data_IF_827900011027
#
_entry.id   IF_827900011027
#
_cell.length_a   1.000
_cell.length_b   1.000
_cell.length_c   1.000
_cell.angle_alpha   90.00
_cell.angle_beta   90.00
_cell.angle_gamma   90.00
#
_symmetry.space_group_name_H-M   'P 1'
#
loop_
_entity.id
_entity.type
_entity.pdbx_description
1 polymer ?
#
# COMPACT_ATOMS: atom_id res chain seq x y z
N UNK A 1 23.10 -11.40 -16.83
CA UNK A 1 22.87 -11.44 -15.59
C UNK A 1 23.81 -11.54 -14.35
N UNK A 2 24.82 -12.24 -14.42
CA UNK A 2 25.31 -11.74 -13.45
C UNK A 2 25.71 -10.64 -12.65
N UNK A 3 25.61 -9.85 -13.60
CA UNK A 3 25.72 -8.07 -13.39
C UNK A 3 25.05 -7.68 -12.52
N UNK A 4 23.38 -8.21 -13.30
CA UNK A 4 22.57 -7.70 -12.06
C UNK A 4 21.93 -8.35 -11.49
N UNK A 5 22.41 -9.77 -10.52
CA UNK A 5 22.33 -10.12 -9.48
C UNK A 5 23.31 -9.23 -8.62
N UNK A 6 24.15 -9.32 -8.98
CA UNK A 6 25.09 -8.15 -8.05
C UNK A 6 24.99 -7.25 -7.59
N UNK A 7 24.04 -6.07 -8.74
CA UNK A 7 23.76 -5.39 -8.59
C UNK A 7 22.59 -5.43 -7.07
N UNK A 8 21.87 -6.16 -7.34
CA UNK A 8 20.20 -6.25 -6.85
C UNK A 8 20.83 -6.60 -5.44
N UNK A 9 22.00 -7.53 -5.10
CA UNK A 9 22.52 -7.73 -4.36
C UNK A 9 22.96 -6.61 -3.01
N UNK A 10 23.66 -5.52 -4.09
CA UNK A 10 24.67 -4.46 -3.22
C UNK A 10 23.52 -3.56 -2.81
N UNK A 11 22.45 -3.05 -3.56
CA UNK A 11 21.93 -2.49 -3.59
C UNK A 11 20.47 -2.72 -2.25
N UNK A 12 20.39 -4.29 -1.96
CA UNK A 12 19.69 -4.17 -0.38
C UNK A 12 20.21 -4.49 0.60
N UNK A 13 21.80 -4.62 0.18
CA UNK A 13 22.33 -4.24 1.27
C UNK A 13 22.81 -2.62 1.66
N UNK A 14 22.43 -2.34 0.98
CA UNK A 14 22.99 -0.59 1.28
C UNK A 14 21.65 -0.17 1.60
N UNK A 15 20.66 -0.40 1.03
CA UNK A 15 19.21 -0.50 1.51
C UNK A 15 18.82 -0.67 2.98
N UNK A 16 19.19 -1.71 3.49
CA UNK A 16 19.28 -2.46 4.42
C UNK A 16 19.78 -1.14 5.38
N UNK A 17 20.71 -1.04 5.19
CA UNK A 17 21.67 -0.14 5.76
C UNK A 17 21.44 1.57 6.12
N UNK A 18 20.55 1.77 5.31
CA UNK A 18 19.86 3.15 5.62
C UNK A 18 18.86 2.68 6.76
N UNK A 19 18.00 1.63 6.29
CA UNK A 19 16.53 1.49 7.03
C UNK A 19 16.81 1.21 8.85
N UNK A 20 17.92 0.45 8.72
CA UNK A 20 18.22 -0.04 10.05
C UNK A 20 18.68 1.26 11.15
N UNK A 21 19.14 2.43 10.08
CA UNK A 21 19.81 3.44 10.93
C UNK A 21 18.58 4.76 11.20
N UNK A 22 17.49 4.51 10.32
CA UNK A 22 16.52 5.50 10.72
C UNK A 22 15.51 4.70 11.80
N UNK A 23 15.70 6.22 12.58
CA UNK A 23 14.19 6.46 13.67
C UNK A 23 12.89 5.99 13.41
N UNK A 24 12.14 6.18 12.08
CA UNK A 24 10.87 6.17 11.54
C UNK A 24 10.80 4.32 11.29
N UNK A 25 11.74 3.75 10.89
CA UNK A 25 11.59 2.25 11.18
C UNK A 25 11.25 1.58 12.21
N UNK A 26 11.61 1.72 13.50
CA UNK A 26 11.48 1.73 14.33
C UNK A 26 9.98 2.21 15.25
N UNK A 27 9.97 3.18 14.97
CA UNK A 27 8.36 3.70 14.84
C UNK A 27 7.12 3.03 14.17
N UNK A 28 7.25 2.62 12.87
CA UNK A 28 6.72 2.05 11.94
C UNK A 28 6.33 0.14 12.47
N UNK A 29 7.55 -0.02 13.06
CA UNK A 29 8.18 -1.57 13.42
C UNK A 29 6.63 -1.82 15.10
N UNK A 30 7.04 -1.15 16.03
CA UNK A 30 6.37 -0.96 17.08
C UNK A 30 4.78 -0.73 16.72
N UNK A 31 4.64 0.17 16.09
CA UNK A 31 3.20 0.99 15.41
C UNK A 31 2.27 -0.33 14.71
N UNK A 32 3.16 -1.34 13.77
CA UNK A 32 2.93 -2.56 13.59
C UNK A 32 2.46 -3.97 14.39
N UNK A 33 3.45 -3.73 15.35
CA UNK A 33 2.87 -4.59 16.50
C UNK A 33 1.71 -4.30 17.68
N UNK A 34 2.19 -2.79 17.54
CA UNK A 34 0.16 -2.61 18.21
C UNK A 34 -0.64 -2.55 17.60
N UNK A 35 -0.81 -2.19 16.28
CA UNK A 35 -1.80 -2.71 15.38
C UNK A 35 -1.98 -4.13 15.22
N UNK A 36 -1.80 -5.31 15.14
CA UNK A 36 -1.80 -5.87 15.49
C UNK A 36 -2.17 -6.97 16.55
N UNK A 37 -1.39 -6.39 17.86
CA UNK A 37 -2.33 -6.78 19.04
C UNK A 37 -3.56 -6.07 19.35
N UNK A 38 -3.56 -5.01 19.25
CA UNK A 38 -5.44 -4.53 18.72
C UNK A 38 -5.83 -5.37 18.15
N UNK A 39 -6.29 -5.67 17.24
CA UNK A 39 -7.15 -6.64 16.50
C UNK A 39 -6.60 -8.12 16.74
N UNK A 40 -6.46 -8.90 17.31
CA UNK A 40 -6.04 -9.71 17.70
C UNK A 40 -7.09 -9.98 19.10
N UNK A 41 -6.45 -9.18 20.29
CA UNK A 41 -7.18 -8.81 21.58
C UNK A 41 -8.53 -8.49 21.46
N UNK A 42 -9.42 -7.71 20.22
CA UNK A 42 -10.35 -7.44 19.90
C UNK A 42 -11.67 -8.90 20.06
N UNK A 43 -10.88 -9.67 19.33
CA UNK A 43 -11.72 -11.36 18.76
C UNK A 43 -11.39 -12.47 19.59
N UNK A 44 -10.16 -12.59 20.26
CA UNK A 44 -9.49 -13.58 21.38
C UNK A 44 -8.90 -13.12 22.87
N UNK A 45 -9.20 -11.95 23.04
CA UNK A 45 -9.04 -11.45 24.52
C UNK A 45 -7.33 -11.29 24.25
N UNK A 46 -6.99 -10.40 25.74
CA UNK A 46 -5.54 -10.12 26.16
C UNK A 46 -4.66 -11.55 25.25
N UNK A 47 -3.01 -10.96 24.70
CA UNK A 47 -2.34 -11.52 24.42
C UNK A 47 -1.10 -11.36 24.65
N UNK A 48 0.07 -12.12 24.90
CA UNK A 48 1.41 -11.97 25.37
C UNK A 48 2.34 -11.28 23.96
N UNK A 49 2.69 -10.14 24.36
CA UNK A 49 3.57 -9.59 23.38
C UNK A 49 4.92 -10.28 22.73
N UNK A 50 5.63 -11.33 23.38
CA UNK A 50 5.93 -12.27 22.47
C UNK A 50 5.25 -13.07 21.37
N UNK A 51 4.46 -13.26 21.62
CA UNK A 51 3.23 -14.10 20.48
C UNK A 51 3.00 -13.13 19.35
N UNK A 52 2.77 -11.75 19.87
CA UNK A 52 2.14 -10.73 19.00
C UNK A 52 3.31 -10.29 18.04
N UNK A 53 4.47 -10.28 18.71
CA UNK A 53 5.74 -9.65 17.71
C UNK A 53 6.09 -11.41 16.57
N UNK A 54 5.64 -12.68 17.36
CA UNK A 54 5.88 -13.93 15.94
C UNK A 54 4.95 -13.78 15.09
N UNK A 55 3.60 -13.31 15.40
CA UNK A 55 2.51 -13.03 14.28
C UNK A 55 2.89 -12.10 12.97
N UNK A 56 3.20 -10.86 13.66
CA UNK A 56 3.93 -9.54 12.77
C UNK A 56 5.19 -9.52 12.50
N UNK A 57 6.18 -11.10 12.88
CA UNK A 57 7.36 -10.70 11.91
C UNK A 57 6.92 -11.31 10.49
N UNK A 58 6.55 -12.39 10.72
CA UNK A 58 7.07 -12.48 8.87
C UNK A 58 6.07 -11.65 7.89
N UNK A 59 5.54 -10.86 8.56
CA UNK A 59 4.70 -9.85 7.57
C UNK A 59 5.70 -8.61 7.25
N UNK A 60 6.44 -8.11 8.71
CA UNK A 60 7.49 -7.62 8.30
C UNK A 60 8.10 -7.51 7.69
N UNK A 61 9.26 -8.85 7.54
CA UNK A 61 9.89 -9.55 6.88
C UNK A 61 9.97 -9.45 5.30
N UNK A 62 8.53 -9.95 5.15
CA UNK A 62 7.76 -10.04 3.29
C UNK A 62 7.85 -8.84 2.98
N UNK A 63 7.21 -7.65 3.99
CA UNK A 63 7.32 -6.25 3.40
C UNK A 63 8.59 -5.48 2.91
N UNK A 64 9.45 -5.81 4.03
CA UNK A 64 10.50 -5.00 3.73
C UNK A 64 11.46 -6.08 2.93
N UNK A 65 11.44 -7.14 2.68
CA UNK A 65 12.14 -7.81 1.66
C UNK A 65 11.65 -7.21 0.13
N UNK A 66 10.10 -7.54 -0.21
CA UNK A 66 9.30 -7.06 -1.28
C UNK A 66 9.55 -5.39 -1.53
N UNK A 67 9.50 -4.43 -0.43
CA UNK A 67 10.05 -3.06 -0.89
C UNK A 67 11.58 -2.59 -1.23
N UNK A 68 12.39 -3.60 -0.85
CA UNK A 68 13.90 -3.17 -0.87
C UNK A 68 13.90 -3.93 -2.31
N UNK A 69 13.80 -5.20 -2.86
CA UNK A 69 13.48 -5.75 -3.88
C UNK A 69 12.63 -4.54 -5.19
N UNK A 70 12.04 -4.47 -5.01
CA UNK A 70 11.16 -3.22 -5.90
C UNK A 70 11.96 -2.24 -6.26
N UNK A 71 12.29 -1.82 -5.33
CA UNK A 71 13.00 -0.31 -5.42
C UNK A 71 14.27 -1.08 -5.88
N UNK A 72 15.07 -2.02 -5.77
CA UNK A 72 16.26 -2.24 -6.66
C UNK A 72 16.03 -2.25 -7.97
N UNK A 73 14.65 -3.29 -8.45
CA UNK A 73 14.24 -3.58 -9.86
C UNK A 73 14.28 -2.41 -10.78
N UNK A 74 13.36 -1.67 -10.24
CA UNK A 74 13.03 -0.24 -10.36
C UNK A 74 14.67 0.85 -10.47
N UNK A 75 15.26 1.49 -9.69
CA UNK A 75 16.57 1.55 -10.14
C UNK A 75 17.32 1.05 -10.95
N UNK A 76 17.46 -0.23 -10.93
CA UNK A 76 18.44 -0.96 -12.11
C UNK A 76 17.45 -0.69 -13.72
N UNK A 77 16.41 -0.45 -13.80
CA UNK A 77 15.24 -0.14 -15.13
C UNK A 77 15.45 1.79 -14.89
N UNK A 78 16.06 2.43 -14.41
CA UNK A 78 16.24 4.02 -14.26
C UNK A 78 15.25 4.44 -14.07
N UNK A 79 14.31 3.93 -13.27
CA UNK A 79 13.28 4.40 -12.92
C UNK A 79 13.23 4.93 -11.31
N UNK A 80 13.10 6.44 -10.93
CA UNK A 80 13.83 6.92 -9.76
C UNK A 80 12.61 7.77 -9.42
N UNK A 81 12.58 7.97 -8.18
CA UNK A 81 11.15 8.63 -7.37
C UNK A 81 11.77 9.68 -6.65
N UNK A 82 11.88 10.36 -7.39
CA UNK A 82 11.80 12.01 -7.15
C UNK A 82 10.93 12.78 -5.84
N UNK A 83 11.08 12.91 -4.60
CA UNK A 83 10.52 13.51 -3.58
C UNK A 83 10.58 14.47 -3.02
N UNK A 84 9.76 15.51 -3.04
CA UNK A 84 9.88 16.99 -2.07
C UNK A 84 9.26 16.85 -0.73
N UNK A 85 9.08 17.44 0.50
CA UNK A 85 8.42 17.67 1.30
C UNK A 85 7.28 17.99 1.37
N UNK A 86 6.78 18.37 -0.37
CA UNK A 86 5.53 18.74 -0.37
C UNK A 86 4.34 17.55 -0.54
N UNK A 87 5.10 16.45 -0.52
CA UNK A 87 4.49 15.18 -0.20
C UNK A 87 3.97 15.11 1.24
N UNK A 88 4.54 15.49 2.08
CA UNK A 88 3.70 15.76 3.41
C UNK A 88 2.52 16.03 3.69
N UNK A 89 1.71 16.99 2.87
CA UNK A 89 0.33 17.15 2.87
C UNK A 89 -0.66 16.00 2.34
N UNK A 90 0.16 14.89 1.90
CA UNK A 90 -0.53 13.54 1.58
C UNK A 90 -1.20 13.22 2.81
N UNK A 91 -0.33 13.14 3.96
CA UNK A 91 -0.76 12.38 5.38
C UNK A 91 -2.12 13.56 6.32
N UNK A 92 -1.84 14.22 6.05
CA UNK A 92 -2.98 14.97 6.98
C UNK A 92 -4.61 15.06 6.22
N UNK A 93 -4.42 14.74 4.67
CA UNK A 93 -5.26 14.39 3.51
C UNK A 93 -5.83 13.28 3.79
N UNK A 94 -4.97 12.18 4.10
CA UNK A 94 -4.91 10.60 4.01
C UNK A 94 -6.01 10.59 5.42
N UNK A 95 -5.45 11.29 6.62
CA UNK A 95 -6.14 11.21 7.73
C UNK A 95 -7.68 11.69 7.54
N UNK A 96 -8.25 12.82 7.14
CA UNK A 96 -9.02 13.44 6.99
C UNK A 96 -9.78 12.35 6.57
N UNK A 97 -9.68 11.68 5.54
CA UNK A 97 -10.24 10.87 4.78
C UNK A 97 -10.64 9.69 5.00
N UNK A 98 -9.42 9.09 6.43
CA UNK A 98 -10.22 7.77 6.99
C UNK A 98 -10.64 8.22 8.07
N UNK A 99 -10.96 9.32 8.40
CA UNK A 99 -12.38 9.79 9.59
C UNK A 99 -13.38 9.22 9.09
N UNK A 100 -13.70 9.17 7.41
CA UNK A 100 -15.31 9.32 6.77
C UNK A 100 -14.74 7.67 6.64
N UNK A 101 -14.05 7.03 6.05
CA UNK A 101 -13.86 5.50 6.05
C UNK A 101 -12.37 5.22 5.65
N UNK A 102 -12.14 4.37 6.13
CA UNK A 102 -10.84 3.52 6.76
C UNK A 102 -10.03 3.35 5.21
N UNK A 103 -11.46 2.89 4.26
CA UNK A 103 -10.51 2.77 2.82
C UNK A 103 -9.98 4.07 1.72
N UNK A 104 -10.54 4.94 2.87
CA UNK A 104 -10.32 6.16 1.62
C UNK A 104 -9.01 6.44 2.44
N UNK A 105 -8.28 6.18 3.25
CA UNK A 105 -6.80 6.42 2.87
C UNK A 105 -5.44 6.11 2.24
N UNK A 106 -6.32 5.18 1.22
CA UNK A 106 -5.54 4.80 -0.13
C UNK A 106 -4.79 5.88 -0.65
N UNK A 107 -3.64 6.12 -1.31
CA UNK A 107 -3.52 7.30 -2.24
C UNK A 107 -4.17 6.79 -3.70
N UNK A 108 -5.18 6.22 -4.08
CA UNK A 108 -5.74 6.12 -4.88
C UNK A 108 -7.13 7.12 -4.69
N UNK A 109 -7.64 7.51 -3.81
CA UNK A 109 -8.53 8.52 -3.35
C UNK A 109 -7.70 9.77 -2.93
N UNK A 110 -6.65 9.77 -1.99
CA UNK A 110 -5.91 10.94 -1.29
C UNK A 110 -5.06 11.67 -2.71
N UNK A 111 -4.47 11.20 -3.41
CA UNK A 111 -4.18 11.70 -4.84
C UNK A 111 -5.08 12.91 -5.27
N UNK A 112 -6.62 12.11 -5.80
CA UNK A 112 -7.08 13.19 -6.41
C UNK A 112 -8.03 14.13 -5.73
N UNK A 113 -7.87 14.01 -4.22
CA UNK A 113 -8.30 14.92 -3.69
C UNK A 113 -7.27 16.42 -3.57
N UNK A 114 -6.28 15.93 -3.20
CA UNK A 114 -5.14 16.67 -3.35
C UNK A 114 -5.04 17.18 -4.68
N UNK A 115 -4.78 16.38 -5.48
CA UNK A 115 -4.75 17.14 -7.09
C UNK A 115 -6.09 18.18 -7.33
N UNK A 116 -7.33 18.47 -6.61
CA UNK A 116 -8.58 19.15 -6.51
C UNK A 116 -8.31 20.23 -5.79
N UNK A 117 -7.76 20.22 -4.62
CA UNK A 117 -7.04 21.08 -3.75
C UNK A 117 -6.29 22.15 -4.11
N UNK A 118 -5.27 21.28 -4.85
CA UNK A 118 -4.09 21.99 -5.20
C UNK A 118 -4.45 23.51 -6.44
N UNK A 119 -4.96 22.93 -7.25
CA UNK A 119 -6.39 22.96 -8.61
C UNK A 119 -6.98 24.12 -7.85
N UNK A 120 -7.79 24.13 -7.11
CA UNK A 120 -8.62 25.37 -6.63
C UNK A 120 -7.84 26.53 -5.72
N UNK A 121 -6.38 25.89 -5.48
CA UNK A 121 -5.56 26.67 -4.88
C UNK A 121 -5.02 27.66 -6.13
N UNK A 122 -4.28 27.11 -6.73
CA UNK A 122 -4.00 28.09 -8.04
C UNK A 122 -4.91 28.95 -8.60
N UNK A 123 -6.37 28.73 -8.47
CA UNK A 123 -7.74 29.24 -9.15
C UNK A 123 -7.54 30.65 -8.33
N UNK A 124 -7.39 30.39 -7.17
CA UNK A 124 -7.51 31.71 -5.96
C UNK A 124 -5.99 32.74 -6.09
N UNK A 125 -4.87 32.17 -7.14
CA UNK A 125 -3.96 32.71 -7.03
C UNK A 125 -2.61 32.44 -5.71
N UNK A 126 -3.21 31.44 -4.68
CA UNK A 126 -2.56 31.48 -3.72
C UNK A 126 -1.88 29.57 -3.58
N UNK A 127 -1.27 29.17 -4.62
CA UNK A 127 -0.92 27.40 -4.31
C UNK A 127 -0.62 27.88 -2.85
N UNK A 128 -1.21 26.71 -2.61
CA UNK A 128 -0.78 26.08 -1.36
C UNK A 128 0.48 25.00 -1.36
N UNK A 129 0.97 24.28 -2.13
CA UNK A 129 1.63 23.56 -2.69
C UNK A 129 1.73 22.57 -3.94
N UNK A 130 2.23 21.93 -4.10
CA UNK A 130 3.04 21.51 -5.68
C UNK A 130 3.43 19.94 -5.55
N UNK A 131 2.46 19.15 -6.54
CA UNK A 131 3.24 17.74 -6.39
C UNK A 131 3.36 16.99 -7.61
N UNK A 132 4.40 16.41 -7.47
CA UNK A 132 4.32 15.26 -8.78
C UNK A 132 3.46 14.22 -8.67
N UNK A 133 2.85 14.72 -9.73
CA UNK A 133 1.09 13.76 -9.84
C UNK A 133 1.91 11.94 -10.71
N UNK A 134 3.01 12.58 -11.81
CA UNK A 134 3.09 11.72 -12.43
C UNK A 134 4.23 10.49 -11.28
N UNK A 135 4.72 11.10 -10.63
CA UNK A 135 5.97 10.35 -9.22
C UNK A 135 4.51 9.77 -9.03
N UNK A 136 3.74 10.12 -8.22
CA UNK A 136 2.84 9.44 -7.19
C UNK A 136 1.93 8.66 -8.05
N UNK A 137 1.54 8.74 -9.34
CA UNK A 137 0.62 7.92 -9.87
C UNK A 137 1.45 6.73 -10.08
N UNK A 138 2.95 6.93 -10.40
CA UNK A 138 3.56 5.59 -10.88
C UNK A 138 3.94 4.61 -9.46
N UNK A 139 3.83 5.46 -7.94
CA UNK A 139 4.04 5.10 -6.92
C UNK A 139 2.68 4.05 -6.41
N UNK A 140 1.48 4.43 -6.84
CA UNK A 140 0.09 3.96 -6.39
C UNK A 140 0.46 2.54 -6.84
N UNK A 141 0.95 2.40 -8.08
CA UNK A 141 0.73 1.56 -9.43
C UNK A 141 1.47 0.46 -8.61
N UNK A 142 3.02 0.75 -8.15
CA UNK A 142 3.98 -0.12 -7.40
C UNK A 142 3.49 -0.87 -6.17
N UNK A 143 2.86 0.29 -5.59
CA UNK A 143 2.32 -0.21 -4.27
C UNK A 143 1.14 -1.40 -4.06
N UNK A 144 0.49 -0.82 -5.14
CA UNK A 144 -0.76 -1.88 -5.16
C UNK A 144 0.03 -3.48 -5.78
N UNK A 145 0.82 -3.22 -6.60
CA UNK A 145 1.45 -4.61 -7.21
C UNK A 145 2.22 -5.29 -5.66
N UNK A 146 2.79 -4.87 -5.14
CA UNK A 146 3.92 -4.92 -3.82
C UNK A 146 2.52 -5.22 -3.12
N UNK A 147 1.31 -5.04 -3.01
CA UNK A 147 0.49 -5.33 -1.86
C UNK A 147 -0.90 -6.66 -2.49
N UNK A 148 -0.75 -7.05 -4.26
CA UNK A 148 -1.54 -7.94 -5.12
C UNK A 148 -0.48 -8.83 -4.89
N UNK A 149 0.92 -9.00 -4.69
CA UNK A 149 1.87 -10.16 -4.49
C UNK A 149 1.89 -10.72 -2.81
N UNK A 150 1.67 -9.72 -2.07
CA UNK A 150 1.94 -9.95 -1.05
C UNK A 150 0.48 -10.49 -0.31
N UNK A 151 -0.83 -10.28 -0.92
CA UNK A 151 -1.88 -11.14 -0.80
C UNK A 151 -2.20 -12.21 -1.21
N UNK A 152 -1.62 -12.32 -2.28
CA UNK A 152 -1.55 -13.94 -3.01
C UNK A 152 -0.29 -14.53 -2.28
N UNK A 153 1.19 -14.39 -1.67
CA UNK A 153 1.71 -14.94 -1.08
C UNK A 153 1.06 -15.34 0.33
N UNK A 154 0.86 -14.72 0.91
CA UNK A 154 -0.01 -14.91 2.06
C UNK A 154 -1.20 -14.46 2.90
N UNK A 155 -1.82 -13.56 2.22
CA UNK A 155 -2.90 -12.74 2.62
C UNK A 155 -4.03 -13.97 3.58
N UNK A 156 -4.12 -15.41 3.40
CA UNK A 156 -4.77 -16.32 3.66
C UNK A 156 -4.05 -16.68 5.24
N UNK A 157 -3.08 -16.60 5.62
CA UNK A 157 -2.66 -17.02 6.83
C UNK A 157 -3.23 -16.07 8.11
N UNK A 158 -3.06 -16.74 9.23
CA UNK A 158 -4.03 -16.33 10.15
C UNK A 158 -5.12 -16.38 9.76
N UNK A 159 -6.42 -16.90 9.01
CA UNK A 159 -7.44 -16.23 8.58
C UNK A 159 -8.21 -16.94 10.30
N UNK A 160 -9.35 -16.34 10.73
CA UNK A 160 -9.56 -16.29 12.17
C UNK A 160 -11.69 -16.49 11.88
N UNK A 161 -12.23 -16.89 12.57
CA UNK A 161 -13.94 -17.10 12.58
C UNK A 161 -14.03 -15.91 13.09
N UNK A 162 -14.88 -14.73 12.76
CA UNK A 162 -15.19 -13.64 13.27
C UNK A 162 -16.78 -13.88 13.17
N UNK A 163 -17.90 -13.63 14.34
CA UNK A 163 -19.17 -13.48 14.76
C UNK A 163 -19.63 -12.12 13.40
N UNK A 164 -20.45 -12.21 12.42
CA UNK A 164 -21.21 -11.24 11.63
C UNK A 164 -22.53 -11.05 12.55
N UNK A 165 -23.70 -10.49 12.65
CA UNK A 165 -25.02 -10.21 12.62
C UNK A 165 -25.96 -9.92 11.13
N UNK A 166 -25.97 -10.90 10.42
CA UNK A 166 -26.63 -10.48 9.29
C UNK A 166 -27.76 -10.97 9.20
N UNK A 167 -29.37 -10.47 8.58
CA UNK A 167 -30.57 -10.87 8.06
C UNK A 167 -30.86 -11.46 9.43
N UNK A 168 -30.96 -10.75 10.40
CA UNK A 168 -31.65 -11.31 11.91
C UNK A 168 -30.64 -12.28 12.58
N UNK A 169 -29.75 -12.62 12.11
CA UNK A 169 -29.19 -13.96 12.15
C UNK A 169 -27.55 -13.98 12.31
N UNK A 170 -27.12 -14.78 13.38
CA UNK A 170 -25.59 -14.99 13.60
C UNK A 170 -24.73 -15.72 12.94
N UNK A 171 -24.44 -15.64 12.03
CA UNK A 171 -23.41 -16.01 11.13
C UNK A 171 -21.61 -16.10 11.23
N UNK A 172 -20.65 -16.72 10.55
CA UNK A 172 -19.63 -16.87 11.26
C UNK A 172 -18.69 -16.56 10.04
N UNK A 173 -17.78 -15.68 9.43
CA UNK A 173 -17.18 -15.69 8.26
C UNK A 173 -15.50 -15.77 8.78
N UNK A 174 -14.61 -15.90 7.81
CA UNK A 174 -13.09 -16.05 8.19
C UNK A 174 -12.83 -14.20 8.08
N UNK A 175 -12.04 -14.06 8.62
CA UNK A 175 -11.91 -12.30 8.86
C UNK A 175 -10.15 -13.17 8.31
N UNK A 176 -9.63 -12.31 7.31
CA UNK A 176 -8.35 -12.16 6.33
C UNK A 176 -7.77 -10.84 7.03
N UNK A 177 -6.91 -10.39 7.62
CA UNK A 177 -6.05 -9.35 8.03
C UNK A 177 -4.81 -9.12 7.82
N UNK A 178 -4.17 -8.51 7.53
CA UNK A 178 -2.64 -8.51 7.16
C UNK A 178 -2.02 -6.37 7.36
N UNK A 179 -0.96 -6.66 7.85
CA UNK A 179 -0.40 -5.59 7.70
C UNK A 179 0.75 -5.43 7.56
N UNK A 180 1.32 -4.67 6.20
CA UNK A 180 3.09 -5.03 5.56
C UNK A 180 3.71 -3.58 5.69
N UNK A 181 5.05 -3.29 6.34
CA UNK A 181 5.48 -2.44 6.51
C UNK A 181 6.59 -2.65 4.90
N UNK A 182 6.26 -1.13 4.24
CA UNK A 182 6.84 -1.42 3.00
C UNK A 182 8.18 -0.45 2.93
N UNK A 183 9.48 -0.51 3.48
CA UNK A 183 10.35 0.33 3.13
C UNK A 183 10.72 0.65 1.56
N UNK A 184 10.60 1.51 0.51
CA UNK A 184 10.48 2.19 -0.60
C UNK A 184 11.81 3.28 -1.10
N UNK A 185 12.25 2.95 -0.80
CA UNK A 185 13.38 3.76 -1.70
C UNK A 185 13.35 4.91 -2.55
N UNK A 186 13.38 5.77 -2.21
CA UNK A 186 13.25 7.26 -2.83
C UNK A 186 14.31 7.90 -2.93
N UNK A 187 14.32 9.11 -3.88
CA UNK A 187 15.47 10.17 -3.69
C UNK A 187 15.18 11.08 -3.64
N UNK A 188 15.66 12.30 -2.34
CA UNK A 188 14.95 13.40 -1.68
C UNK A 188 15.76 14.14 -2.48
N UNK A 189 14.92 15.29 -3.06
CA UNK A 189 14.88 16.74 -3.75
C UNK A 189 15.47 17.40 -2.39
N UNK A 190 16.45 18.55 -2.92
CA UNK A 190 17.26 18.70 -3.86
C UNK A 190 18.84 17.93 -3.74
N UNK A 191 18.87 16.93 -2.51
CA UNK A 191 20.02 16.06 -2.62
C UNK A 191 20.59 15.63 -3.37
N UNK A 192 19.57 14.83 -3.69
CA UNK A 192 20.20 13.19 -4.15
C UNK A 192 20.25 12.36 -3.20
N UNK A 193 20.00 12.30 -2.18
CA UNK A 193 19.99 11.37 -0.97
C UNK A 193 19.34 10.28 -1.41
N UNK A 194 19.52 9.03 -1.33
CA UNK A 194 18.76 7.86 -1.28
C UNK A 194 17.98 7.76 0.25
N UNK A 195 16.86 7.78 0.39
CA UNK A 195 16.25 7.49 1.99
C UNK A 195 15.29 6.63 1.99
N UNK A 196 14.50 5.99 2.66
CA UNK A 196 13.46 5.02 3.16
C UNK A 196 12.03 6.16 3.51
N UNK A 197 11.70 5.75 2.40
CA UNK A 197 9.84 6.38 2.45
C UNK A 197 8.76 5.02 2.96
N UNK A 198 8.63 4.90 4.25
CA UNK A 198 7.53 3.60 4.63
C UNK A 198 6.71 3.75 4.39
N UNK A 199 5.76 2.77 3.34
CA UNK A 199 4.50 2.67 3.35
C UNK A 199 3.75 1.70 4.44
N UNK A 200 2.70 2.23 4.48
CA UNK A 200 1.71 1.23 5.44
C UNK A 200 1.10 0.32 4.24
N UNK A 201 0.71 -0.84 3.92
CA UNK A 201 -0.16 -1.61 3.59
C UNK A 201 -0.55 -2.68 3.87
N UNK A 202 -2.40 -2.06 4.35
CA UNK A 202 -3.16 -2.98 5.16
C UNK A 202 -4.45 -3.87 4.39
N UNK A 203 -4.20 -5.39 4.63
CA UNK A 203 -5.36 -6.08 4.05
C UNK A 203 -5.98 -6.14 4.98
N UNK A 204 -7.64 -6.35 4.17
CA UNK A 204 -8.57 -6.71 5.59
C UNK A 204 -9.77 -7.20 5.11
N UNK A 205 -10.02 -8.26 4.81
CA UNK A 205 -11.02 -9.23 3.76
C UNK A 205 -11.82 -10.11 4.86
N UNK A 206 -13.13 -10.98 3.96
CA UNK A 206 -13.88 -11.78 4.92
C UNK A 206 -14.11 -12.55 3.90
N UNK A 207 -13.89 -14.40 3.91
CA UNK A 207 -14.28 -15.00 3.21
C UNK A 207 -15.39 -15.65 3.65
N UNK A 208 -16.45 -15.48 2.89
CA UNK A 208 -17.81 -15.51 3.01
C UNK A 208 -18.32 -16.79 2.37
N UNK A 209 -17.99 -17.05 0.98
CA UNK A 209 -18.43 -18.33 -0.06
C UNK A 209 -17.51 -19.21 0.02
N UNK A 210 -16.26 -18.34 0.29
CA UNK A 210 -15.30 -19.15 -0.15
C UNK A 210 -14.23 -19.80 0.93
N UNK A 211 -12.87 -20.81 0.44
CA UNK A 211 -12.21 -20.76 1.46
C UNK A 211 -11.41 -19.15 1.62
N UNK A 212 -10.69 -19.31 3.13
CA UNK A 212 -9.77 -17.89 2.89
C UNK A 212 -8.81 -17.80 2.25
N UNK A 213 -7.98 -19.32 1.41
CA UNK A 213 -6.94 -19.14 0.71
C UNK A 213 -7.57 -18.50 -1.14
N UNK A 214 -8.42 -19.26 -1.36
CA UNK A 214 -9.18 -18.96 -2.49
C UNK A 214 -9.84 -17.72 -2.77
N UNK A 215 -10.53 -16.50 -1.30
CA UNK A 215 -10.66 -15.24 -1.30
C UNK A 215 -9.74 -14.62 -1.51
N UNK A 216 -8.28 -14.99 -0.57
CA UNK A 216 -7.18 -14.20 -0.77
C UNK A 216 -6.59 -14.20 -2.54
N UNK A 217 -6.59 -15.44 -2.70
CA UNK A 217 -6.46 -15.64 -3.99
C UNK A 217 -6.84 -14.56 -5.13
N UNK A 218 -8.51 -14.11 -5.47
CA UNK A 218 -9.26 -13.40 -5.76
C UNK A 218 -8.66 -11.71 -5.86
N UNK A 219 -9.36 -11.78 -4.68
CA UNK A 219 -8.28 -10.36 -4.08
C UNK A 219 -7.14 -9.70 -4.48
N UNK A 220 -6.12 -10.70 -4.18
CA UNK A 220 -4.92 -9.99 -4.66
C UNK A 220 -4.78 -10.62 -5.87
N UNK A 221 -5.03 -10.91 -6.71
CA UNK A 221 -5.52 -11.02 -8.38
C UNK A 221 -5.69 -9.58 -9.23
N UNK A 222 -7.34 -9.37 -7.98
CA UNK A 222 -7.89 -7.97 -8.45
C UNK A 222 -6.95 -6.43 -8.15
N UNK A 223 -6.03 -6.51 -6.88
CA UNK A 223 -4.69 -5.74 -6.49
C UNK A 223 -3.88 -5.62 -7.29
N UNK A 224 -3.36 -6.82 -8.08
CA UNK A 224 -2.01 -7.01 -8.68
C UNK A 224 -2.79 -6.04 -10.06
N UNK A 225 -3.58 -6.65 -10.72
CA UNK A 225 -4.33 -6.14 -11.74
C UNK A 225 -4.72 -4.69 -11.56
N UNK A 226 -5.09 -4.14 -11.21
CA UNK A 226 -5.67 -2.35 -10.92
C UNK A 226 -3.93 -2.04 -10.84
N UNK A 227 -3.08 -2.26 -10.48
CA UNK A 227 -1.70 -1.89 -9.88
C UNK A 227 -0.82 -2.12 -11.19
N UNK A 228 -0.69 -2.93 -11.92
CA UNK A 228 -0.26 -3.47 -13.17
C UNK A 228 -1.20 -1.93 -14.12
N UNK A 229 -2.44 -2.22 -14.41
CA UNK A 229 -3.08 -1.49 -14.70
C UNK A 229 -2.28 0.19 -14.71
N UNK A 230 -2.16 0.87 -13.57
CA UNK A 230 -2.14 2.57 -13.13
C UNK A 230 -0.39 2.44 -13.69
N UNK A 231 0.41 1.54 -12.73
CA UNK A 231 1.63 1.80 -13.56
C UNK A 231 1.73 1.68 -14.91
N UNK A 232 1.58 1.00 -16.09
CA UNK A 232 1.07 0.83 -17.60
C UNK A 232 -0.02 2.49 -17.89
N UNK A 233 -1.02 2.30 -17.25
CA UNK A 233 -1.09 4.23 -17.60
C UNK A 233 -0.13 5.52 -17.05
N UNK A 234 0.61 5.18 -15.85
CA UNK A 234 1.90 5.90 -15.81
C UNK A 234 2.56 6.11 -16.69
N UNK A 235 2.92 5.08 -16.85
CA UNK A 235 3.98 4.93 -18.06
C UNK A 235 3.47 5.37 -19.67
N UNK A 236 2.17 5.13 -20.11
CA UNK A 236 1.67 5.99 -21.27
C UNK A 236 1.81 7.33 -20.71
N UNK A 237 1.68 7.94 -20.06
CA UNK A 237 1.33 8.98 -19.94
C UNK A 237 2.89 9.99 -19.57
N UNK A 238 3.87 9.15 -18.75
CA UNK A 238 5.34 10.01 -18.86
C UNK A 238 5.66 10.18 -20.72
N UNK A 239 5.27 9.07 -21.28
CA UNK A 239 5.88 8.93 -22.97
C UNK A 239 4.57 9.57 -23.73
N UNK A 240 3.70 10.91 -22.84
CA UNK A 240 3.09 12.07 -23.80
C UNK A 240 1.53 11.66 -23.87
N UNK A 241 1.11 10.15 -23.54
CA UNK A 241 -0.18 9.85 -24.79
C UNK A 241 -1.25 10.08 -23.98
N UNK A 242 -1.24 10.27 -21.82
CA UNK A 242 -2.47 10.37 -22.02
C UNK A 242 -1.96 11.74 -20.40
N UNK A 243 -2.86 12.24 -20.65
CA UNK A 243 -3.17 13.47 -19.30
C UNK A 243 -2.80 13.18 -17.84
N UNK A 244 -2.37 13.62 -17.30
CA UNK A 244 -2.47 12.95 -15.63
C UNK A 244 -3.45 13.29 -15.24
N UNK A 245 -4.52 14.59 -15.51
CA UNK A 245 -5.86 15.02 -15.06
C UNK A 245 -7.07 13.65 -14.94
N UNK A 246 -7.03 13.15 -16.33
CA UNK A 246 -7.84 12.40 -16.01
C UNK A 246 -7.46 10.90 -15.64
N UNK A 247 -6.08 10.52 -15.61
CA UNK A 247 -5.70 9.22 -14.80
C UNK A 247 -5.80 9.54 -13.76
N UNK A 248 -5.89 10.80 -13.03
CA UNK A 248 -5.74 10.90 -11.65
C UNK A 248 -7.33 10.57 -11.22
N UNK A 249 -8.57 11.45 -12.19
CA UNK A 249 -9.80 10.43 -11.69
C UNK A 249 -10.53 9.68 -12.00
N UNK A 250 -9.59 8.82 -13.20
CA UNK A 250 -10.16 7.56 -12.82
C UNK A 250 -9.78 6.42 -11.83
N UNK A 251 -8.47 6.98 -11.29
CA UNK A 251 -7.73 5.86 -10.40
C UNK A 251 -8.87 5.40 -9.33
N UNK A 252 -9.80 6.33 -8.82
CA UNK A 252 -10.92 6.34 -7.75
C UNK A 252 -11.57 4.95 -8.10
N UNK A 253 -12.09 5.30 -9.30
CA UNK A 253 -13.48 4.31 -9.56
C UNK A 253 -12.57 3.31 -10.12
N UNK A 254 -11.52 3.23 -10.77
CA UNK A 254 -10.66 1.55 -11.13
C UNK A 254 -10.44 0.78 -9.69
N UNK A 255 -10.12 1.39 -8.52
CA UNK A 255 -9.92 1.08 -7.39
C UNK A 255 -11.39 0.60 -7.04
N UNK A 256 -12.34 0.92 -6.65
CA UNK A 256 -13.79 0.74 -6.33
C UNK A 256 -14.37 -0.62 -6.89
N UNK A 257 -13.76 -0.72 -8.82
CA UNK A 257 -14.05 -1.62 -9.73
C UNK A 257 -13.43 -2.86 -8.62
N UNK A 258 -12.17 -3.23 -8.13
CA UNK A 258 -11.88 -3.91 -7.06
C UNK A 258 -13.26 -4.49 -6.37
N UNK A 259 -13.76 -3.91 -5.56
CA UNK A 259 -14.71 -4.15 -4.41
C UNK A 259 -15.94 -4.64 -5.13
N UNK A 260 -16.44 -4.03 -6.32
CA UNK A 260 -17.42 -4.25 -6.93
C UNK A 260 -17.11 -5.46 -7.46
N UNK A 261 -16.27 -5.79 -8.21
CA UNK A 261 -16.13 -7.27 -8.54
C UNK A 261 -15.47 -8.40 -7.43
N UNK A 262 -14.94 -7.82 -6.42
CA UNK A 262 -15.52 -8.52 -5.22
C UNK A 262 -16.45 -8.79 -4.67
N UNK A 263 -17.17 -7.46 -4.69
CA UNK A 263 -18.78 -8.48 -4.05
C UNK A 263 -19.95 -9.01 -4.98
N UNK A 264 -19.95 -8.55 -6.02
CA UNK A 264 -20.81 -9.87 -6.80
C UNK A 264 -19.96 -11.12 -6.88
N UNK A 265 -18.83 -11.51 -6.92
CA UNK A 265 -18.35 -12.65 -7.00
C UNK A 265 -18.56 -13.54 -5.58
N UNK A 266 -18.85 -12.89 -4.28
CA UNK A 266 -19.33 -13.15 -3.22
C UNK A 266 -20.85 -13.33 -2.98
N UNK A 267 -21.24 -12.84 -3.63
CA UNK A 267 -23.05 -13.09 -3.82
C UNK A 267 -23.22 -14.89 -3.71
N UNK A 268 -24.07 -15.24 -3.22
CA UNK A 268 -24.47 -16.60 -3.51
C UNK A 268 -25.75 -16.59 -4.21
#
# INVERSE_FOLDING_TARGET
>A
MKTFVQYLILYIVESMGLIIRDPIFFLMAIYSVMVYKRQIEQVQGPQKLPEMIARALPDMILGILLGITTSGILAYLGINFYVSLNILVLIPIAILLMLIHPKWGCFSYVIPVAFMIEGLSKLFNHPLFTLDYEMLIYLVGVLHIIEGLLVLICGYKHAKPAPFYEEHRLTYHQVLQHMWMIPFMVISTPQGIPMPLYAVLAYGDEARVRSPKEQSMLTGTLILGFGALIFLLAHAMHLGHIQAGGLILIMPVLHELIFIVEIYMNKK
#
